data_IF_022203108974
#
_entry.id   IF_022203108974
#
_cell.length_a   1.000
_cell.length_b   1.000
_cell.length_c   1.000
_cell.angle_alpha   90.00
_cell.angle_beta   90.00
_cell.angle_gamma   90.00
#
_symmetry.space_group_name_H-M   'P 1'
#
loop_
_entity.id
_entity.type
_entity.pdbx_description
1 polymer ?
#
# COMPACT_ATOMS: atom_id res chain seq x y z
N UNK A 1 33.57 54.90 -0.91
CA UNK A 1 32.62 53.61 -0.76
C UNK A 1 33.28 53.37 0.05
N UNK A 2 33.00 53.41 1.54
CA UNK A 2 32.89 52.49 2.73
C UNK A 2 31.76 51.11 2.23
N UNK A 3 32.39 49.81 2.61
CA UNK A 3 31.95 48.62 2.49
C UNK A 3 30.92 48.71 4.03
N UNK A 4 29.85 48.42 3.86
CA UNK A 4 28.73 48.42 4.94
C UNK A 4 28.66 46.54 4.71
N UNK A 5 29.42 46.23 5.66
CA UNK A 5 30.00 44.76 6.17
C UNK A 5 28.41 44.53 6.64
N UNK A 6 27.57 44.11 6.41
CA UNK A 6 26.76 43.77 7.36
C UNK A 6 26.66 42.68 8.30
N UNK A 7 27.20 42.81 8.91
CA UNK A 7 27.74 42.01 10.43
C UNK A 7 26.48 41.67 10.94
N UNK A 8 25.89 40.36 9.82
CA UNK A 8 24.58 39.78 10.88
C UNK A 8 24.22 39.98 12.40
N UNK A 9 24.21 40.80 12.68
CA UNK A 9 23.87 40.57 14.20
C UNK A 9 23.60 39.64 15.19
N UNK A 10 24.57 38.73 15.73
CA UNK A 10 24.19 38.09 16.56
C UNK A 10 23.34 37.33 16.96
N UNK A 11 22.22 38.45 17.47
CA UNK A 11 21.03 37.83 17.78
C UNK A 11 19.86 37.31 16.86
N UNK A 12 20.33 38.17 15.80
CA UNK A 12 18.95 37.62 14.29
C UNK A 12 20.00 35.86 14.35
N UNK A 13 21.12 36.18 14.21
CA UNK A 13 21.48 34.46 13.60
C UNK A 13 21.37 33.52 14.37
N UNK A 14 20.83 33.48 15.60
CA UNK A 14 20.65 33.03 16.47
C UNK A 14 19.18 32.79 16.45
N UNK A 15 18.31 33.56 16.64
CA UNK A 15 16.58 33.70 16.67
C UNK A 15 16.40 32.26 14.76
N UNK A 16 17.42 33.03 13.94
CA UNK A 16 17.09 31.70 12.51
C UNK A 16 17.89 30.54 13.14
N UNK A 17 18.82 30.36 13.61
CA UNK A 17 19.20 28.85 14.02
C UNK A 17 18.28 28.07 14.90
N UNK A 18 17.01 28.71 15.74
CA UNK A 18 16.86 28.62 16.62
C UNK A 18 15.52 28.00 15.84
N UNK A 19 14.86 29.01 14.71
CA UNK A 19 13.70 28.74 14.05
C UNK A 19 13.83 27.02 13.22
N UNK A 20 15.32 27.20 12.33
CA UNK A 20 15.52 26.39 12.11
C UNK A 20 15.79 24.80 12.79
N UNK A 21 16.18 25.22 13.65
CA UNK A 21 16.23 23.25 14.66
C UNK A 21 14.78 23.54 15.46
N UNK A 22 13.74 24.14 15.21
CA UNK A 22 12.27 23.91 15.63
C UNK A 22 11.72 23.55 14.71
N UNK A 23 11.95 24.08 13.04
CA UNK A 23 11.37 23.07 12.07
C UNK A 23 12.03 22.08 11.72
N UNK A 24 13.28 22.10 12.27
CA UNK A 24 14.08 20.18 11.79
C UNK A 24 13.22 19.74 12.79
N UNK A 25 12.73 19.87 14.02
CA UNK A 25 12.25 18.76 14.87
C UNK A 25 11.11 18.74 14.72
N UNK A 26 9.96 19.41 14.16
CA UNK A 26 8.75 19.27 13.60
C UNK A 26 9.06 18.46 12.43
N UNK A 27 9.92 18.46 11.61
CA UNK A 27 9.80 17.60 9.88
C UNK A 27 10.50 16.10 10.51
N UNK A 28 11.23 16.19 11.80
CA UNK A 28 11.86 15.23 12.35
C UNK A 28 10.62 14.51 13.06
N UNK A 29 9.74 15.09 13.95
CA UNK A 29 8.66 14.61 14.87
C UNK A 29 7.36 13.88 13.68
N UNK A 30 7.43 14.87 12.95
CA UNK A 30 6.28 14.37 11.75
C UNK A 30 6.03 13.56 10.75
N UNK A 31 7.41 13.20 10.39
CA UNK A 31 8.19 11.73 9.95
C UNK A 31 8.28 10.41 10.04
N UNK A 32 8.54 10.66 11.51
CA UNK A 32 8.94 9.43 12.74
C UNK A 32 7.40 9.18 12.43
N UNK A 33 6.34 9.91 13.02
CA UNK A 33 4.89 9.54 13.36
C UNK A 33 4.29 8.93 11.78
N UNK A 34 4.26 10.03 10.94
CA UNK A 34 4.08 9.41 9.80
C UNK A 34 4.50 7.89 9.06
N UNK A 35 5.79 7.52 9.32
CA UNK A 35 6.58 6.33 8.91
C UNK A 35 5.72 5.36 9.96
N UNK A 36 5.75 5.61 11.57
CA UNK A 36 5.23 4.65 12.21
C UNK A 36 3.35 3.98 11.82
N UNK A 37 3.32 5.48 11.30
CA UNK A 37 1.70 4.98 10.93
C UNK A 37 1.53 4.49 9.79
N UNK A 38 2.17 4.45 8.68
CA UNK A 38 2.62 3.90 7.53
C UNK A 38 3.01 2.51 7.96
N UNK A 39 4.43 1.95 8.79
CA UNK A 39 4.71 0.83 9.25
C UNK A 39 3.74 -0.02 9.96
N UNK A 40 2.79 0.60 10.68
CA UNK A 40 1.38 0.12 11.28
C UNK A 40 0.68 -0.27 10.36
N UNK A 41 0.12 0.52 9.33
CA UNK A 41 -0.90 0.13 8.68
C UNK A 41 -0.21 -1.55 7.59
N UNK A 42 0.85 -1.02 6.88
CA UNK A 42 1.80 -2.28 6.22
C UNK A 42 1.84 -3.78 7.07
N UNK A 43 1.67 -3.25 8.59
CA UNK A 43 2.13 -5.10 9.30
C UNK A 43 0.61 -5.12 9.47
N UNK A 44 -0.56 -4.31 9.45
CA UNK A 44 -2.36 -4.45 9.41
C UNK A 44 -2.61 -4.97 8.14
N UNK A 45 -2.37 -4.48 7.05
CA UNK A 45 -2.53 -5.09 5.70
C UNK A 45 -1.04 -5.29 5.26
N UNK A 46 -0.44 -5.97 4.51
CA UNK A 46 0.73 -6.15 3.92
C UNK A 46 0.56 -6.17 2.62
N UNK A 47 -1.27 -6.64 2.11
CA UNK A 47 -1.61 -6.32 0.65
C UNK A 47 -2.04 -4.93 0.19
N UNK A 48 -1.78 -4.21 1.09
CA UNK A 48 -1.84 -2.59 0.32
C UNK A 48 -0.69 -2.42 -0.84
N UNK A 49 0.15 -2.71 -1.06
CA UNK A 49 0.85 -2.97 -2.12
C UNK A 49 0.59 -3.22 -3.22
N UNK A 50 -0.57 -4.56 -3.28
CA UNK A 50 -1.11 -4.82 -3.99
C UNK A 50 -2.41 -4.86 -4.77
N UNK A 51 -2.58 -3.58 -4.09
CA UNK A 51 -3.93 -2.92 -4.45
C UNK A 51 -3.87 -1.89 -6.14
N UNK A 52 -3.07 -2.17 -6.57
CA UNK A 52 -2.84 -1.64 -7.83
C UNK A 52 -3.71 -2.06 -8.91
N UNK A 53 -4.65 -1.42 -9.32
CA UNK A 53 -5.72 -1.77 -10.34
C UNK A 53 -4.62 -2.45 -11.76
N UNK A 54 -3.63 -1.89 -12.10
CA UNK A 54 -2.72 -2.45 -13.15
C UNK A 54 -2.46 -4.14 -12.91
N UNK A 55 -2.01 -3.94 -11.57
CA UNK A 55 -1.13 -5.41 -10.73
C UNK A 55 -2.18 -6.41 -10.52
N UNK A 56 -3.70 -5.87 -10.26
CA UNK A 56 -4.83 -6.80 -10.12
C UNK A 56 -5.18 -7.30 -11.44
N UNK A 57 -5.45 -6.37 -12.63
CA UNK A 57 -5.54 -6.87 -14.05
C UNK A 57 -4.98 -7.61 -14.62
N UNK A 58 -3.81 -7.77 -14.04
CA UNK A 58 -2.36 -9.00 -14.63
C UNK A 58 -2.64 -10.18 -14.21
N UNK A 59 -3.30 -10.04 -12.48
CA UNK A 59 -3.26 -11.35 -11.93
C UNK A 59 -4.73 -12.12 -12.64
N UNK A 60 -5.25 -11.18 -12.80
CA UNK A 60 -7.05 -11.70 -13.72
C UNK A 60 -6.46 -12.51 -15.05
N UNK A 61 -5.89 -11.78 -15.97
CA UNK A 61 -5.39 -12.50 -16.58
C UNK A 61 -4.45 -13.48 -16.75
N UNK A 62 -3.47 -13.49 -16.28
CA UNK A 62 -2.61 -14.70 -15.27
C UNK A 62 -3.38 -15.94 -15.29
N UNK A 63 -4.39 -15.32 -14.16
CA UNK A 63 -5.86 -16.90 -13.87
C UNK A 63 -6.37 -17.08 -15.05
N UNK A 64 -6.87 -16.12 -15.58
CA UNK A 64 -7.83 -16.66 -16.84
C UNK A 64 -6.67 -17.41 -17.90
N UNK A 65 -5.58 -17.82 -18.37
CA UNK A 65 -4.61 -18.36 -19.31
C UNK A 65 -4.35 -18.94 -18.44
N UNK A 66 -4.30 -19.42 -17.21
CA UNK A 66 -4.00 -20.95 -16.38
C UNK A 66 -5.24 -21.70 -16.38
N UNK A 67 -6.36 -21.35 -16.27
CA UNK A 67 -7.55 -21.98 -16.39
C UNK A 67 -7.43 -22.29 -17.85
N UNK A 68 -7.48 -21.55 -19.26
CA UNK A 68 -7.69 -21.92 -20.51
C UNK A 68 -6.20 -22.76 -20.51
N UNK A 69 -5.26 -23.05 -20.15
CA UNK A 69 -4.36 -24.22 -20.13
C UNK A 69 -4.78 -25.12 -19.94
N UNK A 70 -5.63 -25.49 -18.63
CA UNK A 70 -6.01 -26.55 -18.17
C UNK A 70 -5.38 -26.53 -16.21
N UNK A 71 -4.63 -25.70 -15.93
CA UNK A 71 -3.85 -25.43 -14.74
C UNK A 71 -5.18 -25.00 -13.98
N UNK A 72 -6.25 -25.83 -13.50
CA UNK A 72 -7.34 -25.34 -12.54
C UNK A 72 -6.44 -24.51 -10.82
N UNK A 73 -5.51 -25.37 -10.44
CA UNK A 73 -5.48 -25.76 -9.19
C UNK A 73 -4.61 -23.31 -9.54
N UNK A 74 -3.53 -23.68 -10.50
CA UNK A 74 -3.18 -22.03 -10.67
C UNK A 74 -3.91 -20.98 -10.55
N UNK A 75 -5.07 -21.37 -11.52
CA UNK A 75 -6.22 -20.34 -11.26
C UNK A 75 -6.71 -20.05 -10.40
N UNK A 76 -7.36 -21.37 -9.35
CA UNK A 76 -8.55 -21.11 -8.01
C UNK A 76 -7.41 -20.31 -6.61
N UNK A 77 -5.75 -20.55 -7.09
CA UNK A 77 -4.99 -19.88 -6.06
C UNK A 77 -4.89 -18.24 -6.62
N UNK A 78 -4.61 -17.97 -7.75
CA UNK A 78 -4.67 -16.65 -8.20
C UNK A 78 -6.06 -15.69 -7.92
N UNK A 79 -6.68 -16.71 -8.08
CA UNK A 79 -8.30 -15.76 -8.17
C UNK A 79 -8.31 -15.42 -6.32
N UNK A 80 -8.05 -16.58 -5.49
CA UNK A 80 -8.26 -16.57 -4.48
C UNK A 80 -7.61 -15.28 -3.65
N UNK A 81 -5.95 -15.10 -4.03
CA UNK A 81 -4.89 -14.23 -3.56
C UNK A 81 -5.84 -12.64 -3.66
N UNK A 82 -6.50 -12.72 -5.27
CA UNK A 82 -6.85 -11.40 -5.43
C UNK A 82 -8.33 -11.26 -4.80
N UNK A 83 -9.22 -11.57 -3.98
CA UNK A 83 -9.87 -11.63 -2.99
C UNK A 83 -9.30 -11.37 -1.95
N UNK A 84 -8.56 -11.92 -1.40
CA UNK A 84 -7.95 -11.65 -0.26
C UNK A 84 -7.23 -10.20 0.24
N UNK A 85 -6.50 -10.15 -1.36
CA UNK A 85 -5.99 -8.59 -1.43
C UNK A 85 -7.24 -7.07 -1.27
N UNK A 86 -8.73 -7.87 -1.78
CA UNK A 86 -9.40 -6.83 -1.50
C UNK A 86 -10.47 -6.82 0.05
N UNK A 87 -9.67 -7.71 0.63
CA UNK A 87 -10.43 -7.95 2.10
C UNK A 87 -9.88 -7.31 3.35
N UNK A 88 -8.09 -7.26 3.06
CA UNK A 88 -7.65 -6.36 3.42
C UNK A 88 -7.94 -5.17 3.96
N UNK A 89 -7.04 -4.40 4.97
CA UNK A 89 -7.68 -3.14 6.21
C UNK A 89 -7.91 -1.94 5.30
N UNK A 90 -9.22 -1.83 5.33
CA UNK A 90 -9.94 -0.60 4.23
C UNK A 90 -11.66 -1.46 3.96
N UNK A 91 -11.45 -2.78 4.12
CA UNK A 91 -12.71 -3.23 3.08
C UNK A 91 -12.44 -3.04 1.22
N UNK A 92 -13.66 -3.52 0.61
CA UNK A 92 -13.24 -3.07 -0.74
C UNK A 92 -13.00 -1.97 -1.10
N UNK A 93 -11.77 -1.08 -1.32
CA UNK A 93 -12.04 0.13 -2.00
C UNK A 93 -12.48 0.28 -3.20
N UNK A 94 -13.42 1.32 -3.11
CA UNK A 94 -14.31 1.52 -4.83
C UNK A 94 -13.50 0.72 -6.09
N UNK A 95 -11.86 0.91 -6.28
CA UNK A 95 -11.34 0.85 -6.97
C UNK A 95 -11.10 -0.86 -7.34
N UNK A 96 -10.95 -1.80 -6.26
CA UNK A 96 -10.50 -2.70 -5.96
C UNK A 96 -11.84 -3.68 -6.11
N UNK A 97 -13.15 -3.47 -5.98
CA UNK A 97 -14.06 -4.20 -5.74
C UNK A 97 -14.63 -4.69 -7.02
N UNK A 98 -14.53 -4.42 -8.33
CA UNK A 98 -14.57 -5.01 -9.62
C UNK A 98 -14.06 -6.13 -9.94
N UNK A 99 -12.50 -6.53 -9.31
CA UNK A 99 -11.57 -7.28 -9.50
C UNK A 99 -12.11 -8.08 -8.77
N UNK A 100 -12.46 -8.04 -7.30
CA UNK A 100 -12.78 -9.23 -6.59
C UNK A 100 -14.28 -9.61 -7.13
N UNK A 101 -14.83 -8.86 -7.48
CA UNK A 101 -16.47 -9.06 -8.42
C UNK A 101 -15.88 -10.09 -9.26
N UNK A 102 -15.06 -9.91 -10.20
CA UNK A 102 -14.50 -10.87 -11.53
C UNK A 102 -13.93 -12.27 -10.93
N UNK A 103 -13.25 -12.09 -9.80
CA UNK A 103 -12.60 -13.15 -9.42
C UNK A 103 -13.46 -14.09 -8.45
N UNK A 104 -14.48 -13.58 -7.63
CA UNK A 104 -15.75 -14.34 -7.52
C UNK A 104 -16.31 -15.16 -8.13
N UNK A 105 -16.71 -14.45 -9.23
CA UNK A 105 -17.77 -14.99 -10.43
C UNK A 105 -16.46 -15.87 -11.28
N UNK A 106 -15.66 -15.86 -11.32
CA UNK A 106 -14.44 -17.17 -11.85
C UNK A 106 -14.60 -18.17 -10.85
N UNK A 107 -14.28 -18.09 -9.90
CA UNK A 107 -14.20 -19.16 -8.83
C UNK A 107 -15.54 -19.83 -8.88
N UNK A 108 -16.89 -18.97 -8.49
CA UNK A 108 -17.93 -20.02 -8.86
C UNK A 108 -18.68 -20.71 -10.01
N UNK A 109 -17.02 -19.97 -11.27
CA UNK A 109 -17.15 -20.83 -12.14
C UNK A 109 -16.74 -22.23 -12.01
N UNK A 110 -15.80 -22.36 -11.51
CA UNK A 110 -14.88 -23.28 -11.24
C UNK A 110 -15.67 -23.98 -10.39
N UNK A 111 -16.51 -24.12 -9.55
CA UNK A 111 -17.45 -24.59 -8.49
C UNK A 111 -16.42 -24.63 -7.22
N UNK A 112 -15.66 -24.00 -7.19
CA UNK A 112 -14.51 -23.74 -6.04
C UNK A 112 -15.02 -22.73 -4.68
N UNK A 113 -14.61 -23.33 -3.64
CA UNK A 113 -14.99 -21.64 -2.73
C UNK A 113 -13.66 -20.53 -2.71
N UNK A 114 -14.57 -19.79 -2.21
CA UNK A 114 -13.66 -18.39 -1.68
C UNK A 114 -12.29 -18.45 -0.67
N UNK A 115 -12.60 -19.35 0.06
CA UNK A 115 -11.73 -19.49 0.96
C UNK A 115 -10.21 -19.93 0.92
N UNK A 116 -9.18 -18.92 1.19
CA UNK A 116 -7.99 -19.71 1.19
C UNK A 116 -8.28 -20.90 2.40
N UNK A 117 -7.75 -22.16 2.03
CA UNK A 117 -7.17 -22.82 3.33
C UNK A 117 -6.21 -22.21 4.41
N UNK A 118 -7.04 -21.79 6.01
CA UNK A 118 -5.85 -21.32 7.01
C UNK A 118 -4.66 -22.13 7.00
N UNK A 119 -3.99 -21.62 7.77
CA UNK A 119 -2.97 -22.49 7.96
C UNK A 119 -3.02 -23.34 9.37
N UNK A 120 -2.79 -24.53 9.57
CA UNK A 120 -3.24 -25.33 10.64
C UNK A 120 -2.14 -24.98 11.82
N UNK A 121 -3.68 -25.00 12.33
CA UNK A 121 -3.13 -24.69 14.18
C UNK A 121 -2.48 -25.49 14.80
#
# INVERSE_FOLDING_TARGET
>A
MPADDVAASPARARRVALLLLGAALVLAAGGAFWFFQFASQVRQDPAVIYREPATLDQLLKRADDAERAGDRATAVTTYRFVISVGQGAGGASAHVAPYVAAARAALNRLGTADTLPGPPH
#
